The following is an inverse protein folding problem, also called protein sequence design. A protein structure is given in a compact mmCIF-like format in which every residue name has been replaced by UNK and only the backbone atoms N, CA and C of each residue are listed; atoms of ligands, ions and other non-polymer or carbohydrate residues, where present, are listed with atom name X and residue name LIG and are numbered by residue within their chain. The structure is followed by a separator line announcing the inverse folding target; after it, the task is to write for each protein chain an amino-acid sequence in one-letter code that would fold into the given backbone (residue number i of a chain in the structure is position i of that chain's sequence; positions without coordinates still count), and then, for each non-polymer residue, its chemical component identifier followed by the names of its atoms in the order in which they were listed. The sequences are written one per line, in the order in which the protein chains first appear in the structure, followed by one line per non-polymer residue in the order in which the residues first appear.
data_IF_229952545755
#
_entry.id   IF_229952545755
#
_cell.length_a   1.000
_cell.length_b   1.000
_cell.length_c   1.000
_cell.angle_alpha   90.00
_cell.angle_beta   90.00
_cell.angle_gamma   90.00
#
_symmetry.space_group_name_H-M   'P 1'
#
loop_
_entity.id
_entity.type
_entity.pdbx_description
1 polymer ?
#
# COMPACT_ATOMS: atom_id res chain seq x y z
N UNK A 1 -28.84 12.50 -4.06
CA UNK A 1 -28.81 11.06 -4.65
C UNK A 1 -28.43 9.67 -3.95
N UNK A 2 -27.71 9.55 -3.42
CA UNK A 2 -27.21 8.42 -2.43
C UNK A 2 -28.72 7.91 -1.77
N UNK A 3 -29.40 8.97 -1.03
CA UNK A 3 -30.46 8.44 -0.20
C UNK A 3 -31.28 8.02 -1.36
N UNK A 4 -31.84 8.53 -2.45
CA UNK A 4 -32.77 8.29 -3.64
C UNK A 4 -32.64 6.52 -4.40
N UNK A 5 -31.21 6.00 -4.79
CA UNK A 5 -30.63 5.06 -4.36
C UNK A 5 -30.97 3.94 -3.99
N UNK A 6 -30.86 4.24 -2.47
CA UNK A 6 -31.21 3.53 -1.62
C UNK A 6 -32.48 3.07 -1.28
N UNK A 7 -33.46 3.96 -1.18
CA UNK A 7 -34.72 4.34 -1.20
C UNK A 7 -35.60 3.76 -2.40
N UNK A 8 -35.17 4.09 -3.66
CA UNK A 8 -36.05 3.54 -5.01
C UNK A 8 -36.02 2.31 -5.72
N UNK A 9 -34.46 2.57 -5.83
CA UNK A 9 -33.68 1.29 -6.44
C UNK A 9 -32.77 0.01 -5.69
N UNK A 10 -33.16 0.11 -5.01
CA UNK A 10 -32.64 -1.40 -3.70
C UNK A 10 -31.10 -1.16 -3.55
N UNK A 11 -30.95 -0.17 -4.05
CA UNK A 11 -28.99 0.02 -3.55
C UNK A 11 -28.61 -0.53 -2.13
N UNK A 12 -27.78 -0.83 -1.78
CA UNK A 12 -26.84 -1.23 -0.74
C UNK A 12 -25.85 -0.15 -0.58
N UNK A 13 -25.93 0.29 0.99
CA UNK A 13 -24.67 0.99 1.03
C UNK A 13 -23.32 0.13 1.14
N UNK A 14 -22.31 0.45 0.90
CA UNK A 14 -21.04 -0.32 0.93
C UNK A 14 -19.95 0.71 0.89
N UNK A 15 -18.79 0.37 1.79
CA UNK A 15 -17.37 1.52 1.43
C UNK A 15 -16.81 1.48 0.18
N UNK A 16 -16.62 2.31 -0.02
CA UNK A 16 -16.79 2.88 -1.76
C UNK A 16 -15.09 1.66 -2.15
N UNK A 17 -13.88 1.67 -1.10
CA UNK A 17 -12.93 1.10 -1.41
C UNK A 17 -12.80 -0.43 -1.36
N UNK A 18 -13.97 -1.21 -1.03
CA UNK A 18 -13.87 -2.38 -0.96
C UNK A 18 -14.84 -2.42 -2.45
N UNK A 19 -15.89 -1.88 -2.60
CA UNK A 19 -16.14 -1.79 -4.21
C UNK A 19 -15.47 -1.84 -5.56
N UNK A 20 -14.30 -0.76 -5.07
CA UNK A 20 -13.51 -0.41 -5.79
C UNK A 20 -12.75 -1.87 -6.42
N UNK A 21 -12.15 -2.35 -4.84
CA UNK A 21 -11.27 -3.17 -4.84
C UNK A 21 -11.72 -4.73 -5.60
N UNK A 22 -12.92 -5.17 -5.19
CA UNK A 22 -13.59 -5.90 -5.80
C UNK A 22 -13.87 -5.72 -7.50
N UNK A 23 -14.16 -4.55 -8.10
CA UNK A 23 -14.49 -3.80 -9.40
C UNK A 23 -13.00 -4.18 -10.32
N UNK A 24 -11.74 -4.24 -9.37
CA UNK A 24 -10.44 -4.24 -9.91
C UNK A 24 -10.01 -5.47 -9.78
N UNK A 25 -10.82 -6.76 -9.16
CA UNK A 25 -10.08 -7.88 -8.64
C UNK A 25 -8.80 -8.01 -8.10
N UNK A 26 -8.76 -6.81 -7.18
CA UNK A 26 -7.84 -6.82 -6.54
C UNK A 26 -7.15 -8.19 -5.91
N UNK A 27 -7.62 -8.59 -5.20
CA UNK A 27 -7.11 -10.10 -4.08
C UNK A 27 -6.25 -10.83 -5.11
N UNK A 28 -7.07 -11.19 -6.76
CA UNK A 28 -6.36 -11.96 -7.11
C UNK A 28 -4.86 -11.45 -7.99
N UNK A 29 -5.18 -10.02 -8.15
CA UNK A 29 -4.01 -10.09 -8.61
C UNK A 29 -3.02 -9.64 -7.88
N UNK A 30 -3.04 -9.81 -6.29
CA UNK A 30 -2.15 -9.43 -5.43
C UNK A 30 -1.33 -10.79 -5.38
N UNK A 31 -1.92 -11.70 -4.95
CA UNK A 31 -1.66 -13.23 -5.10
C UNK A 31 -0.52 -13.44 -5.86
N UNK A 32 0.67 -13.91 -5.24
CA UNK A 32 2.35 -14.01 -5.49
C UNK A 32 2.91 -12.63 -5.61
N UNK A 33 2.49 -11.59 -4.61
CA UNK A 33 3.37 -10.40 -5.05
C UNK A 33 4.27 -10.31 -3.94
N UNK A 34 5.54 -10.07 -3.96
CA UNK A 34 6.81 -10.26 -3.02
C UNK A 34 6.75 -8.70 -2.24
N UNK A 35 5.64 -7.57 -2.67
CA UNK A 35 5.26 -6.47 -2.11
C UNK A 35 4.19 -5.73 -2.59
N UNK A 36 3.09 -5.46 -1.71
CA UNK A 36 2.24 -4.50 -2.40
C UNK A 36 2.72 -2.79 -1.90
N UNK A 37 2.61 -1.86 -2.91
CA UNK A 37 2.78 -0.49 -2.82
C UNK A 37 1.69 0.01 -2.89
N UNK A 38 1.21 1.08 -1.89
CA UNK A 38 -0.46 1.96 -2.26
C UNK A 38 0.05 3.28 -1.29
N UNK A 39 -1.19 4.25 -1.52
CA UNK A 39 -0.29 5.91 -1.16
C UNK A 39 -1.74 6.48 -1.47
N UNK A 40 -2.05 7.78 -0.86
CA UNK A 40 -2.59 8.52 -0.72
C UNK A 40 -1.91 10.16 -0.40
N UNK A 41 -3.03 11.25 -0.93
CA UNK A 41 -2.07 12.68 -0.13
C UNK A 41 -1.83 13.18 1.07
N UNK A 42 -2.68 12.16 1.98
CA UNK A 42 -2.69 12.58 3.48
C UNK A 42 -3.14 11.53 4.10
N UNK A 43 -2.26 10.54 4.95
CA UNK A 43 -2.54 9.85 5.77
C UNK A 43 -2.85 10.11 6.97
N UNK A 44 -3.51 9.45 7.88
CA UNK A 44 -4.50 10.25 8.87
C UNK A 44 -5.38 9.20 9.11
N UNK A 45 -6.04 9.56 10.70
CA UNK A 45 -6.64 8.85 11.15
C UNK A 45 -8.05 8.54 10.50
N UNK A 46 -8.78 9.63 9.48
CA UNK A 46 -9.53 9.15 9.12
C UNK A 46 -9.02 8.15 7.89
N UNK A 47 -7.49 8.37 6.97
CA UNK A 47 -7.34 6.98 6.60
C UNK A 47 -7.53 5.81 7.44
N UNK A 48 -7.41 5.73 8.36
CA UNK A 48 -7.96 4.35 9.32
C UNK A 48 -9.11 3.85 9.57
N UNK A 49 -10.14 5.11 8.99
CA UNK A 49 -11.28 4.83 9.25
C UNK A 49 -12.21 3.91 7.19
N UNK A 50 -10.96 3.58 7.00
CA UNK A 50 -11.55 2.96 5.29
C UNK A 50 -11.34 3.58 4.05
N UNK A 51 -10.46 4.41 3.97
CA UNK A 51 -9.61 4.85 2.66
C UNK A 51 -8.98 3.61 2.10
N UNK A 52 -7.90 3.66 1.11
CA UNK A 52 -7.39 3.10 0.02
C UNK A 52 -6.58 2.68 0.65
N UNK A 53 -5.30 3.28 1.37
CA UNK A 53 -4.41 2.14 2.01
C UNK A 53 -4.79 0.77 2.66
N UNK A 54 -5.08 1.30 3.64
CA UNK A 54 -5.66 0.62 5.14
C UNK A 54 -6.47 -0.77 4.07
N UNK A 55 -7.48 -0.25 3.12
CA UNK A 55 -8.47 -1.58 2.36
C UNK A 55 -7.05 -2.29 1.39
N UNK A 56 -6.11 -2.04 1.16
CA UNK A 56 -4.77 -2.15 0.03
C UNK A 56 -4.32 -3.51 1.23
N UNK A 57 -4.07 -2.32 2.53
CA UNK A 57 -3.72 -3.53 3.98
C UNK A 57 -4.17 -4.92 3.91
N UNK A 58 -5.37 -4.74 4.63
CA UNK A 58 -6.35 -5.87 4.78
C UNK A 58 -6.02 -6.64 3.93
N UNK A 59 -6.48 -6.09 2.46
CA UNK A 59 -6.34 -7.32 1.75
C UNK A 59 -5.02 -8.32 1.39
N UNK A 60 -4.07 -7.51 1.63
CA UNK A 60 -2.29 -7.35 1.81
C UNK A 60 -2.09 -8.92 2.70
N UNK A 61 -2.75 -8.49 3.92
CA UNK A 61 -2.54 -9.26 5.25
C UNK A 61 -3.12 -10.46 5.22
N UNK A 62 -3.96 -10.87 4.49
CA UNK A 62 -5.01 -12.05 3.95
C UNK A 62 -3.80 -13.23 3.06
N UNK A 63 -2.83 -12.32 2.17
CA UNK A 63 -1.27 -13.16 1.73
C UNK A 63 -0.50 -12.78 2.64
N UNK A 64 -0.31 -12.55 3.16
CA UNK A 64 0.94 -12.10 4.23
C UNK A 64 1.77 -11.48 3.36
N UNK A 65 1.85 -10.60 2.72
CA UNK A 65 2.55 -9.97 1.78
C UNK A 65 2.41 -8.60 2.37
N UNK A 66 3.94 -8.20 2.46
CA UNK A 66 4.01 -6.34 2.93
C UNK A 66 4.16 -5.15 2.05
N UNK A 67 3.48 -4.52 2.95
CA UNK A 67 2.87 -3.09 2.77
C UNK A 67 3.61 -2.35 2.94
N UNK A 68 3.88 -1.26 1.79
CA UNK A 68 4.42 -0.27 1.77
C UNK A 68 3.60 0.95 0.97
N UNK A 69 3.22 1.87 2.08
CA UNK A 69 2.60 3.37 1.25
C UNK A 69 3.24 4.61 1.28
N UNK A 70 3.21 4.72 0.44
CA UNK A 70 3.93 6.64 0.17
C UNK A 70 2.70 7.75 -0.34
N UNK A 71 3.03 8.28 0.84
CA UNK A 71 1.85 9.30 0.60
C UNK A 71 2.65 10.93 0.79
N UNK A 72 1.59 11.76 0.43
CA UNK A 72 2.47 13.26 0.44
C UNK A 72 2.54 13.55 1.85
N UNK A 73 1.89 13.41 2.58
CA UNK A 73 2.09 14.20 4.60
C UNK A 73 1.75 12.46 4.77
N UNK A 74 1.91 11.86 6.42
CA UNK A 74 1.46 11.37 7.50
C UNK A 74 1.59 12.06 8.43
N UNK A 75 0.16 11.94 9.06
CA UNK A 75 -0.03 12.39 10.58
C UNK A 75 -0.02 11.17 11.56
N UNK A 76 0.54 10.13 11.04
CA UNK A 76 0.31 8.76 11.62
C UNK A 76 1.52 8.49 12.42
N UNK A 77 2.09 8.40 13.58
CA UNK A 77 2.88 8.13 13.85
C UNK A 77 3.41 6.33 13.89
N UNK A 78 4.63 5.94 14.29
CA UNK A 78 4.84 4.57 14.26
C UNK A 78 3.75 3.09 14.16
N UNK A 79 3.25 3.17 15.41
CA UNK A 79 2.42 2.44 16.42
C UNK A 79 0.58 2.70 15.20
N UNK A 80 0.17 3.83 14.94
CA UNK A 80 -0.70 3.88 14.08
C UNK A 80 -1.54 2.74 12.88
N UNK A 81 0.08 3.45 12.04
CA UNK A 81 -0.08 2.72 10.65
C UNK A 81 0.19 1.26 10.82
N UNK A 82 1.16 1.04 11.68
CA UNK A 82 1.65 -0.99 11.78
C UNK A 82 0.22 -1.59 12.50
N UNK A 83 -0.13 -1.01 12.95
CA UNK A 83 -1.60 -1.30 13.60
C UNK A 83 -2.72 -1.25 12.72
N UNK A 84 -2.82 -0.76 11.60
CA UNK A 84 -3.50 -0.81 10.52
C UNK A 84 -3.02 -2.03 9.31
N UNK A 85 -1.96 -2.26 9.40
CA UNK A 85 -1.38 -3.74 8.58
C UNK A 85 -0.45 -2.98 7.58
N UNK A 86 0.79 -1.33 7.99
CA UNK A 86 1.45 -0.90 6.71
C UNK A 86 2.76 -1.03 7.79
N UNK A 87 3.32 -1.43 6.97
CA UNK A 87 5.14 -2.19 6.96
C UNK A 87 5.60 -0.88 7.12
N UNK A 88 5.66 -0.25 5.73
CA UNK A 88 6.71 1.10 5.66
C UNK A 88 6.04 2.39 5.00
N UNK A 89 6.49 3.57 5.39
CA UNK A 89 5.65 5.07 5.39
C UNK A 89 6.50 5.79 4.46
N UNK A 90 6.42 6.18 3.47
CA UNK A 90 7.77 7.62 2.82
C UNK A 90 6.20 8.34 2.37
N UNK A 91 6.77 9.48 3.81
CA UNK A 91 6.00 10.65 3.43
C UNK A 91 6.80 11.76 2.36
N UNK A 92 6.66 12.15 1.11
CA UNK A 92 6.92 13.00 0.68
C UNK A 92 7.40 14.04 0.87
N UNK A 93 6.61 14.43 1.88
CA UNK A 93 6.75 15.98 2.92
C UNK A 93 7.84 15.68 3.35
N UNK A 94 8.73 14.87 4.12
CA UNK A 94 9.90 14.81 4.68
C UNK A 94 10.84 15.05 3.99
N UNK A 95 10.83 14.47 2.78
CA UNK A 95 12.39 14.26 1.83
C UNK A 95 12.13 16.23 1.14
N UNK A 96 10.90 16.20 0.96
CA UNK A 96 10.48 17.91 0.07
C UNK A 96 10.97 19.28 1.36
N UNK A 97 10.53 18.74 2.48
CA UNK A 97 10.65 19.83 3.64
C UNK A 97 8.99 20.50 3.84
N UNK A 98 8.04 20.45 3.28
CA UNK A 98 7.14 21.58 2.87
C UNK A 98 5.88 20.51 2.44
N UNK A 99 4.93 20.65 2.64
CA UNK A 99 3.69 20.21 1.55
C UNK A 99 3.37 20.50 0.22
N UNK A 100 3.89 22.48 0.54
CA UNK A 100 4.02 22.93 -1.00
C UNK A 100 4.81 22.26 -1.84
N UNK A 101 5.96 21.91 -1.09
CA UNK A 101 7.33 21.41 -2.08
C UNK A 101 6.78 19.92 -2.67
N UNK A 102 6.63 19.22 -1.72
CA UNK A 102 5.71 18.25 -1.48
C UNK A 102 5.22 18.17 -3.11
N UNK A 103 3.67 19.05 -3.20
CA UNK A 103 2.76 18.58 -4.02
C UNK A 103 3.75 19.20 -5.59
N UNK A 104 4.33 20.49 -5.37
CA UNK A 104 5.33 20.60 -6.55
C UNK A 104 6.19 19.72 -6.86
N UNK A 105 6.70 18.79 -6.24
CA UNK A 105 8.12 17.96 -6.84
C UNK A 105 7.27 16.42 -6.71
N UNK A 106 6.21 16.35 -6.32
CA UNK A 106 5.62 15.02 -6.46
C UNK A 106 6.09 13.87 -7.14
N UNK A 107 6.32 13.99 -8.58
CA UNK A 107 6.82 13.18 -9.65
C UNK A 107 8.06 12.52 -9.34
N UNK A 108 8.83 13.96 -8.91
CA UNK A 108 10.16 13.54 -8.75
C UNK A 108 10.40 12.70 -7.79
N UNK A 109 9.93 13.65 -6.70
CA UNK A 109 9.82 12.45 -5.10
C UNK A 109 9.23 11.23 -5.09
N UNK A 110 8.32 11.06 -6.13
CA UNK A 110 7.58 9.23 -5.96
C UNK A 110 8.58 8.30 -6.94
N UNK A 111 9.85 9.04 -7.79
CA UNK A 111 10.55 8.20 -8.43
C UNK A 111 11.95 8.11 -7.90
N UNK A 112 12.27 8.67 -6.77
CA UNK A 112 13.54 9.07 -5.93
C UNK A 112 12.82 7.77 -5.23
N UNK A 113 11.26 7.92 -4.45
CA UNK A 113 11.07 6.68 -3.40
C UNK A 113 10.51 5.40 -4.15
N UNK A 114 9.97 5.85 -5.40
CA UNK A 114 10.50 4.24 -6.34
C UNK A 114 11.73 3.40 -5.77
N UNK A 115 12.74 4.14 -6.77
CA UNK A 115 13.97 3.69 -6.23
C UNK A 115 14.54 3.30 -5.20
N UNK A 116 14.31 3.48 -4.80
CA UNK A 116 14.76 2.84 -3.01
C UNK A 116 13.95 1.91 -2.70
N UNK A 117 12.99 1.97 -2.79
CA UNK A 117 11.74 0.46 -2.45
C UNK A 117 12.56 -0.74 -3.33
N UNK A 118 12.74 -0.22 -4.49
CA UNK A 118 13.30 -0.81 -5.84
C UNK A 118 14.45 -1.84 -5.30
N UNK A 119 15.43 -0.62 -4.52
CA UNK A 119 16.82 -1.57 -4.29
C UNK A 119 16.98 -2.23 -3.00
N UNK A 120 15.94 -1.87 -2.23
CA UNK A 120 15.71 -2.85 -0.79
C UNK A 120 15.10 -4.43 -1.22
N UNK A 121 13.92 -3.97 -2.41
CA UNK A 121 13.47 -5.03 -2.90
C UNK A 121 13.99 -6.02 -3.42
N UNK A 122 15.14 -5.64 -3.96
CA UNK A 122 16.18 -6.18 -5.04
C UNK A 122 17.04 -6.69 -4.02
N UNK A 123 17.71 -6.15 -2.82
CA UNK A 123 18.52 -6.89 -1.67
C UNK A 123 18.28 -7.88 -1.13
N UNK A 124 17.01 -7.61 -0.31
CA UNK A 124 15.86 -8.78 -0.02
C UNK A 124 16.07 -10.35 -0.91
N UNK A 125 15.38 -9.29 -2.34
CA UNK A 125 15.30 -11.05 -3.36
C UNK A 125 16.71 -11.79 -3.10
N UNK A 126 18.35 -11.07 -3.33
CA UNK A 126 19.09 -11.72 -3.57
C UNK A 126 19.57 -12.35 -2.28
N UNK A 127 19.12 -11.96 -1.12
CA UNK A 127 19.70 -12.54 0.48
C UNK A 127 18.35 -13.87 0.72
N UNK A 128 17.67 -13.56 0.41
CA UNK A 128 16.48 -15.15 0.21
C UNK A 128 17.16 -15.48 -1.17
N UNK A 129 17.63 -15.23 -2.07
CA UNK A 129 18.19 -16.67 -2.88
C UNK A 129 19.74 -17.02 -2.72
N UNK A 130 20.69 -16.36 -1.61
CA UNK A 130 21.44 -16.89 -1.07
C UNK A 130 21.19 -17.32 -0.09
N UNK A 131 20.22 -17.68 0.79
CA UNK A 131 19.99 -18.56 2.03
C UNK A 131 19.17 -20.03 1.52
N UNK A 132 18.78 -19.57 0.43
CA UNK A 132 18.11 -20.77 0.04
C UNK A 132 19.14 -22.15 -0.87
N UNK A 133 19.85 -21.82 -0.64
CA UNK A 133 21.25 -22.67 -0.98
C UNK A 133 20.82 -23.44 -2.47
N UNK A 134 21.93 -23.72 -3.54
CA UNK A 134 21.42 -24.95 -4.15
C UNK A 134 20.92 -26.15 -4.08
N UNK A 135 19.90 -26.20 -4.34
CA UNK A 135 19.30 -27.46 -4.80
C UNK A 135 20.35 -28.33 -4.68
N UNK A 136 20.57 -29.37 -3.60
CA UNK A 136 21.52 -30.12 -4.03
C UNK A 136 21.20 -31.38 -4.94
N UNK A 137 21.98 -31.70 -5.82
CA UNK A 137 21.77 -32.84 -6.92
C UNK A 137 20.99 -33.58 -6.35
N UNK A 138 19.95 -33.91 -7.07
CA UNK A 138 18.98 -34.75 -6.71
C UNK A 138 19.53 -36.23 -7.10
N UNK A 139 20.26 -37.03 -6.13
CA UNK A 139 20.42 -38.44 -6.37
C UNK A 139 19.18 -39.40 -6.72
N UNK A 140 19.15 -39.13 -8.26
CA UNK A 140 18.10 -40.71 -8.84
C UNK A 140 18.95 -40.90 -10.47
#
# INVERSE_FOLDING_TARGET
MGFAALALLGAERRPGVEVVMELVDLETRMAGADLVITGEGSLDTQSLAGKVPVGVARVSARHGIPVVAVCGRSLLDRDQWAAAGIDHVWALRDLAGSDQESIRRAPALLQEVGGRIGQELAARSRQRQLMAGPAGPGEE
#
